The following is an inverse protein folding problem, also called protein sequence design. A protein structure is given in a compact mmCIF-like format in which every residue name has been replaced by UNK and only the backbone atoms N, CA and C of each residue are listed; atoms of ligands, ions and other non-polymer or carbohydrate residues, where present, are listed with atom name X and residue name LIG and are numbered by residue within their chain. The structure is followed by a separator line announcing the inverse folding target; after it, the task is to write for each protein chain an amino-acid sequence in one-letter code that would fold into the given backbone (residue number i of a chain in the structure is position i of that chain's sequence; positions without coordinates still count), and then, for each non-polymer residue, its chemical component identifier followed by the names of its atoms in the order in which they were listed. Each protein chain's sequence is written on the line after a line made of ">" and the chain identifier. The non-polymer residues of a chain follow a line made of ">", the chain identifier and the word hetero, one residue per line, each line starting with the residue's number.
data_IF_773490767166
#
_entry.id   IF_773490767166
#
_cell.length_a   1.000
_cell.length_b   1.000
_cell.length_c   1.000
_cell.angle_alpha   90.00
_cell.angle_beta   90.00
_cell.angle_gamma   90.00
#
_symmetry.space_group_name_H-M   'P 1'
#
loop_
_entity.id
_entity.type
_entity.pdbx_description
1 polymer ?
#
# COMPACT_ATOMS: atom_id res chain seq x y z
N UNK A 1 -6.88 14.36 -18.58
CA UNK A 1 -7.33 14.21 -17.15
C UNK A 1 -6.68 15.27 -16.02
N UNK A 2 -7.08 15.87 -15.29
CA UNK A 2 -6.64 17.18 -14.31
C UNK A 2 -6.37 16.18 -13.38
N UNK A 3 -4.82 15.82 -13.01
CA UNK A 3 -4.15 15.47 -12.01
C UNK A 3 -4.47 16.46 -10.91
N UNK A 4 -5.06 16.06 -9.69
CA UNK A 4 -5.04 16.95 -8.65
C UNK A 4 -4.15 17.22 -7.98
N UNK A 5 -3.98 18.65 -8.07
CA UNK A 5 -2.74 19.46 -7.74
C UNK A 5 -2.44 18.12 -6.06
N UNK A 6 -1.23 18.36 -6.17
CA UNK A 6 -0.40 17.63 -4.99
C UNK A 6 -0.82 17.98 -3.63
N UNK A 7 -0.78 17.43 -2.62
CA UNK A 7 -1.56 17.18 -1.43
C UNK A 7 -2.90 17.95 -1.60
N UNK A 8 -3.47 17.42 -2.20
CA UNK A 8 -4.94 17.47 -2.07
C UNK A 8 -6.31 16.89 -1.08
N UNK A 9 -6.18 15.53 -0.32
CA UNK A 9 -6.48 14.86 -0.29
C UNK A 9 -5.36 14.98 1.35
N UNK A 10 -6.32 15.30 2.43
CA UNK A 10 -5.68 14.58 4.05
C UNK A 10 -5.05 13.21 4.46
N UNK A 11 -5.83 12.97 3.74
CA UNK A 11 -5.37 11.48 3.60
C UNK A 11 -5.52 10.58 2.38
N UNK A 12 -4.54 9.58 2.51
CA UNK A 12 -4.53 8.66 1.49
C UNK A 12 -4.83 7.01 1.92
N UNK A 13 -5.82 6.23 1.07
CA UNK A 13 -6.07 4.54 1.88
C UNK A 13 -5.63 4.27 0.82
N UNK A 14 -4.80 2.83 0.69
CA UNK A 14 -4.51 2.14 -0.50
C UNK A 14 -3.97 0.71 0.10
N UNK A 15 -4.39 -0.62 -1.05
CA UNK A 15 -3.72 -2.00 -0.82
C UNK A 15 -3.19 -2.66 -1.60
N UNK A 16 -2.40 -2.98 -2.01
CA UNK A 16 -1.98 -4.40 -2.68
C UNK A 16 -1.12 -5.24 -1.78
N UNK A 17 -0.76 -6.62 -2.99
CA UNK A 17 0.33 -7.44 -2.18
C UNK A 17 2.05 -6.73 -2.41
N UNK A 18 1.97 -5.87 -3.38
CA UNK A 18 3.64 -5.24 -3.43
C UNK A 18 4.71 -6.10 -3.55
N UNK A 19 4.53 -7.34 -3.78
CA UNK A 19 5.59 -8.51 -3.60
C UNK A 19 6.86 -7.66 -4.90
N UNK A 20 7.91 -7.38 -4.49
CA UNK A 20 9.62 -6.89 -5.05
C UNK A 20 8.94 -5.70 -5.85
N UNK A 21 8.85 -4.75 -5.85
CA UNK A 21 8.54 -3.38 -5.99
C UNK A 21 8.70 -3.22 -7.37
N UNK A 22 8.09 -3.58 -8.61
CA UNK A 22 8.56 -3.02 -9.80
C UNK A 22 8.23 -1.68 -10.34
N UNK A 23 8.08 -1.41 -11.08
CA UNK A 23 7.88 0.37 -12.02
C UNK A 23 6.40 0.47 -11.53
N UNK A 24 4.96 -0.34 -11.87
CA UNK A 24 3.73 -0.32 -11.72
C UNK A 24 3.52 0.04 -10.13
N UNK A 25 4.29 -0.88 -9.14
CA UNK A 25 4.08 -0.49 -7.81
C UNK A 25 4.63 0.44 -7.57
N UNK A 26 5.76 1.16 -8.31
CA UNK A 26 6.58 2.43 -7.85
C UNK A 26 5.36 3.74 -8.22
N UNK A 27 5.26 3.76 -9.27
CA UNK A 27 4.15 4.50 -9.89
C UNK A 27 2.84 4.64 -9.47
N UNK A 28 2.28 3.58 -8.66
CA UNK A 28 1.21 3.74 -7.85
C UNK A 28 1.24 4.57 -6.79
N UNK A 29 2.42 4.17 -5.89
CA UNK A 29 2.38 4.27 -4.48
C UNK A 29 2.75 5.76 -4.50
N UNK A 30 3.69 6.09 -5.69
CA UNK A 30 4.18 7.75 -5.71
C UNK A 30 3.09 8.41 -5.99
N UNK A 31 2.16 8.08 -6.94
CA UNK A 31 1.09 8.95 -7.29
C UNK A 31 0.09 8.94 -5.63
N UNK A 32 -0.14 8.06 -5.23
CA UNK A 32 -0.75 7.69 -3.45
C UNK A 32 0.14 9.17 -3.04
N UNK A 33 1.19 8.90 -2.66
CA UNK A 33 2.05 9.99 -2.11
C UNK A 33 2.37 11.39 -2.24
N UNK A 34 2.14 11.35 -3.64
CA UNK A 34 2.09 13.22 -3.78
C UNK A 34 0.44 13.52 -3.84
N UNK A 35 -0.49 13.11 -3.63
CA UNK A 35 -1.93 13.02 -3.68
C UNK A 35 -2.31 13.16 -1.82
N UNK A 36 -1.38 12.79 -0.74
CA UNK A 36 -1.72 12.53 0.80
C UNK A 36 -0.48 14.17 1.16
N UNK A 37 -1.59 14.93 1.51
CA UNK A 37 -1.18 16.18 2.48
C UNK A 37 -0.58 15.84 3.52
N UNK A 38 -1.26 14.96 4.58
CA UNK A 38 -0.41 14.70 6.08
C UNK A 38 -0.49 12.54 6.30
N UNK A 39 -1.38 12.39 5.82
CA UNK A 39 -0.59 11.23 5.86
C UNK A 39 -1.02 9.61 4.59
N UNK A 40 -0.07 8.51 5.05
CA UNK A 40 -0.96 7.70 4.09
C UNK A 40 -1.14 5.86 4.93
N UNK A 41 -2.14 5.29 4.60
CA UNK A 41 -1.98 4.38 5.04
C UNK A 41 -1.96 3.34 4.41
N UNK A 42 -1.18 2.57 4.01
CA UNK A 42 -0.62 0.95 2.65
C UNK A 42 -1.46 -0.56 3.80
N UNK A 43 -2.08 -1.05 3.19
CA UNK A 43 -2.20 -2.35 3.33
C UNK A 43 -1.68 -3.53 2.45
N UNK A 44 -0.67 -4.34 3.06
CA UNK A 44 -0.10 -5.34 2.51
C UNK A 44 -0.52 -6.40 2.47
N UNK A 45 -0.87 -6.91 1.17
CA UNK A 45 -1.78 -8.37 1.34
C UNK A 45 -0.87 -9.01 2.16
N UNK A 46 -1.31 -10.04 2.71
CA UNK A 46 -0.78 -11.12 3.48
C UNK A 46 -2.03 -12.57 3.61
N UNK A 47 -1.32 -13.90 3.85
CA UNK A 47 -2.09 -15.06 4.68
C UNK A 47 -3.07 -15.52 3.13
N UNK A 48 -4.21 -15.71 3.87
CA UNK A 48 -5.18 -16.12 2.91
C UNK A 48 -5.34 -14.84 1.46
N UNK A 49 -5.48 -14.18 1.74
CA UNK A 49 -5.42 -12.91 0.89
C UNK A 49 -4.86 -13.30 -0.22
N UNK A 50 -3.41 -14.06 0.34
CA UNK A 50 -2.63 -14.35 -1.33
C UNK A 50 -2.49 -15.96 -2.01
N UNK A 51 -4.08 -16.86 -1.24
CA UNK A 51 -3.97 -18.32 -1.55
C UNK A 51 -4.43 -18.40 -3.17
N UNK A 52 -4.71 -17.52 -3.59
CA UNK A 52 -5.24 -17.59 -5.07
C UNK A 52 -4.53 -17.36 -6.24
N UNK A 53 -3.02 -17.06 -5.57
CA UNK A 53 -1.85 -16.39 -6.72
C UNK A 53 -1.16 -17.80 -6.80
N UNK A 54 -0.90 -18.01 -8.00
CA UNK A 54 -0.12 -18.89 -8.43
C UNK A 54 1.30 -18.48 -7.98
N UNK A 55 1.84 -19.51 -7.61
CA UNK A 55 3.48 -19.42 -6.78
C UNK A 55 2.93 -18.45 -5.62
N UNK A 56 2.04 -18.68 -4.44
CA UNK A 56 2.03 -17.29 -3.35
C UNK A 56 3.42 -17.90 -2.67
N UNK A 57 3.70 -19.29 -2.38
CA UNK A 57 5.21 -19.64 -1.66
C UNK A 57 6.79 -18.67 -2.02
N UNK A 58 6.29 -18.07 -3.31
CA UNK A 58 7.51 -17.59 -3.64
C UNK A 58 7.75 -16.09 -4.22
N UNK A 59 6.50 -15.56 -3.32
CA UNK A 59 6.50 -14.26 -2.38
C UNK A 59 6.97 -13.86 -1.41
N UNK A 60 7.67 -12.59 -1.21
CA UNK A 60 8.72 -12.29 -0.08
C UNK A 60 7.87 -12.24 1.09
N UNK A 61 8.61 -12.41 1.77
CA UNK A 61 8.14 -12.12 3.37
C UNK A 61 7.20 -11.32 4.14
N UNK A 62 6.35 -11.09 4.27
CA UNK A 62 5.89 -9.92 4.59
C UNK A 62 6.31 -8.50 5.65
N UNK A 63 7.02 -9.16 6.29
CA UNK A 63 8.16 -7.89 6.75
C UNK A 63 8.64 -7.19 5.80
N UNK A 64 9.62 -7.47 5.09
CA UNK A 64 10.36 -7.28 3.96
C UNK A 64 9.31 -6.09 2.89
N UNK A 65 8.34 -6.84 2.64
CA UNK A 65 7.33 -6.32 1.86
C UNK A 65 6.57 -4.38 2.10
N UNK A 66 6.16 -4.75 3.44
CA UNK A 66 6.03 -3.68 4.35
C UNK A 66 7.19 -2.67 4.71
N UNK A 67 8.30 -2.81 4.49
CA UNK A 67 9.32 -2.32 4.62
C UNK A 67 9.55 -1.70 3.47
N UNK A 68 9.84 -2.35 2.09
CA UNK A 68 10.37 -1.53 1.10
C UNK A 68 8.98 -0.73 0.59
N UNK A 69 8.11 -0.62 1.21
CA UNK A 69 6.47 -0.16 0.43
C UNK A 69 6.65 1.38 1.57
N UNK A 70 7.40 1.30 3.03
CA UNK A 70 7.61 2.22 3.73
C UNK A 70 9.08 3.37 3.24
N UNK A 71 9.57 2.21 3.09
CA UNK A 71 11.24 3.23 2.61
C UNK A 71 10.94 3.84 0.75
N UNK A 72 10.50 3.08 0.31
CA UNK A 72 10.08 3.82 -1.12
C UNK A 72 9.28 5.30 -0.82
N UNK A 73 7.92 5.24 -0.05
CA UNK A 73 7.05 6.30 0.26
C UNK A 73 8.30 6.83 0.77
N UNK A 74 8.75 6.87 1.81
CA UNK A 74 9.87 8.02 2.03
C UNK A 74 10.76 8.41 1.57
N UNK A 75 11.22 7.95 1.05
CA UNK A 75 12.02 8.59 -0.62
C UNK A 75 11.71 9.03 -1.36
N UNK A 76 10.14 9.28 -1.77
CA UNK A 76 9.57 9.88 -2.44
C UNK A 76 8.84 11.40 -1.83
N UNK A 77 8.30 11.52 -0.40
CA UNK A 77 8.02 11.93 0.42
C UNK A 77 8.58 11.87 1.89
N UNK A 78 9.30 12.18 2.26
CA UNK A 78 9.91 12.15 3.61
C UNK A 78 9.63 12.57 4.97
N UNK A 79 8.32 14.01 4.90
CA UNK A 79 8.00 14.01 6.03
C UNK A 79 6.25 13.30 6.11
N UNK A 80 6.29 12.75 4.81
CA UNK A 80 4.48 12.29 4.86
C UNK A 80 4.60 10.90 6.24
N UNK A 81 3.48 11.17 6.93
CA UNK A 81 3.15 10.44 7.63
C UNK A 81 2.80 8.82 7.59
N UNK A 82 3.26 7.91 7.38
CA UNK A 82 3.32 6.30 6.12
C UNK A 82 2.70 5.59 8.11
N UNK A 83 1.92 4.61 7.19
CA UNK A 83 1.12 3.56 8.49
C UNK A 83 1.07 2.82 6.99
N UNK A 84 1.92 1.21 7.31
CA UNK A 84 2.22 0.29 6.62
C UNK A 84 0.98 -0.60 7.87
N UNK A 85 0.20 -1.47 7.06
CA UNK A 85 -0.48 -2.69 8.01
C UNK A 85 -0.80 -3.90 6.78
N UNK A 86 -0.01 -5.07 7.50
CA UNK A 86 -0.77 -6.56 7.14
C UNK A 86 -1.93 -6.57 7.16
N UNK A 87 -2.78 -6.56 5.85
CA UNK A 87 -3.66 -7.04 5.49
C UNK A 87 -4.29 -8.63 5.42
N UNK A 88 -4.86 -9.30 6.04
CA UNK A 88 -5.27 -11.26 5.89
C UNK A 88 -6.82 -11.05 5.62
N UNK A 89 -7.74 -10.34 5.76
CA UNK A 89 -9.21 -10.46 5.84
C UNK A 89 -9.24 -10.45 4.07
N UNK A 90 -9.60 -10.98 3.60
CA UNK A 90 -10.29 -10.90 1.72
C UNK A 90 -11.92 -9.62 1.92
N UNK A 91 -12.37 -9.84 2.51
CA UNK A 91 -13.23 -9.11 3.03
C UNK A 91 -13.62 -7.95 3.79
N UNK A 92 -12.74 -7.71 4.51
CA UNK A 92 -12.47 -6.60 5.62
C UNK A 92 -14.04 -6.40 6.55
N UNK A 93 -14.21 -5.08 6.86
CA UNK A 93 -15.31 -4.78 7.48
C UNK A 93 -16.74 -4.64 6.93
N UNK A 94 -16.48 -4.91 5.31
CA UNK A 94 -17.65 -4.88 4.36
C UNK A 94 -18.86 -5.92 4.87
N UNK A 95 -18.06 -7.10 5.39
CA UNK A 95 -19.29 -7.86 5.58
C UNK A 95 -19.26 -8.38 6.79
N UNK A 96 -19.07 -7.41 7.95
CA UNK A 96 -19.77 -7.13 9.06
C UNK A 96 -20.97 -5.73 9.24
N UNK A 97 -21.97 -6.58 9.69
CA UNK A 97 -23.51 -5.82 9.93
C UNK A 97 -23.15 -5.74 11.23
N UNK A 98 -23.55 -4.40 11.62
CA UNK A 98 -24.18 -4.28 12.91
C UNK A 98 -25.12 -4.23 13.05
#
# INVERSE_FOLDING_TARGET
>A
SILSPPDYYDAVVLGGTFDRLHDGHRQFLKAAAMAARNRIVVGVCDGPMLANKQYSDLIEPIHHRMKHVEDYIKSVKPDLAVQVEAIVDPYGPSIVDD
#
